data_IF_404648012855
#
_entry.id   IF_404648012855
#
_cell.length_a   1.000
_cell.length_b   1.000
_cell.length_c   1.000
_cell.angle_alpha   90.00
_cell.angle_beta   90.00
_cell.angle_gamma   90.00
#
_symmetry.space_group_name_H-M   'P 1'
#
loop_
_entity.id
_entity.type
_entity.pdbx_description
1 polymer ?
#
# COMPACT_ATOMS: atom_id res chain seq x y z
N UNK A 1 -51.61 15.05 50.04
CA UNK A 1 -50.86 16.16 50.11
C UNK A 1 -49.36 16.20 49.26
N UNK A 2 -49.21 16.96 48.08
CA UNK A 2 -48.07 16.82 47.42
C UNK A 2 -47.26 18.39 47.95
N UNK A 3 -45.96 18.42 48.14
CA UNK A 3 -45.32 19.86 47.67
C UNK A 3 -44.28 19.97 46.72
N UNK A 4 -44.43 20.12 45.79
CA UNK A 4 -43.50 21.26 45.10
C UNK A 4 -42.65 20.79 44.68
N UNK A 5 -42.65 20.98 42.66
CA UNK A 5 -42.23 21.71 41.42
C UNK A 5 -40.71 22.63 42.14
N UNK A 6 -39.97 22.66 41.71
CA UNK A 6 -39.72 23.32 40.14
C UNK A 6 -38.39 23.47 39.54
N UNK A 7 -38.18 24.21 37.97
CA UNK A 7 -37.36 23.05 36.98
C UNK A 7 -35.75 23.65 36.72
N UNK A 8 -35.42 22.66 35.57
CA UNK A 8 -35.01 24.02 34.55
C UNK A 8 -34.00 23.04 33.67
N UNK A 9 -34.68 22.99 32.21
CA UNK A 9 -34.04 23.05 31.04
C UNK A 9 -33.52 22.47 30.30
N UNK A 10 -33.01 21.92 29.25
CA UNK A 10 -32.85 20.71 28.37
C UNK A 10 -31.25 21.10 27.79
N UNK A 11 -30.00 19.78 28.27
CA UNK A 11 -29.23 19.58 27.89
C UNK A 11 -29.37 18.75 26.30
N UNK A 12 -29.50 18.92 25.46
CA UNK A 12 -29.62 18.28 24.28
C UNK A 12 -28.10 17.52 23.85
N UNK A 13 -27.78 16.70 24.25
CA UNK A 13 -26.80 16.27 23.60
C UNK A 13 -26.62 14.85 22.08
N UNK A 14 -25.91 16.04 21.59
CA UNK A 14 -26.13 15.78 19.87
C UNK A 14 -24.65 14.64 19.97
N UNK A 15 -25.11 13.25 19.60
CA UNK A 15 -23.99 12.41 19.58
C UNK A 15 -23.69 12.57 17.90
N UNK A 16 -22.25 13.61 17.73
CA UNK A 16 -21.92 13.64 16.39
C UNK A 16 -21.18 12.44 15.88
N UNK A 17 -21.82 11.72 14.96
CA UNK A 17 -20.91 10.38 14.41
C UNK A 17 -19.43 11.12 14.11
N UNK A 18 -18.69 10.91 14.34
CA UNK A 18 -17.35 11.05 13.71
C UNK A 18 -16.89 9.45 12.87
N UNK A 19 -17.25 9.64 11.20
CA UNK A 19 -16.10 9.07 10.44
C UNK A 19 -15.55 9.40 10.24
N UNK A 20 -14.47 8.53 10.99
CA UNK A 20 -12.76 8.26 10.86
C UNK A 20 -12.84 7.91 9.13
N UNK A 21 -12.16 8.73 8.28
CA UNK A 21 -11.68 8.26 7.18
C UNK A 21 -10.46 7.90 7.07
N UNK A 22 -10.26 6.34 7.12
CA UNK A 22 -8.21 6.15 7.41
C UNK A 22 -8.45 6.08 5.71
N UNK A 23 -6.95 6.96 5.27
CA UNK A 23 -6.51 6.76 4.16
C UNK A 23 -5.54 5.48 4.57
N UNK A 24 -5.39 4.47 3.30
CA UNK A 24 -4.77 3.35 3.42
C UNK A 24 -3.61 3.33 1.97
N UNK A 25 -2.95 2.78 2.33
CA UNK A 25 -1.77 2.48 0.83
C UNK A 25 -1.95 1.64 -0.14
N UNK A 26 -2.05 2.61 -1.57
CA UNK A 26 -2.82 1.31 -2.65
C UNK A 26 -1.31 0.43 -3.38
N UNK A 27 -1.39 -0.50 -4.84
CA UNK A 27 -0.69 -1.42 -5.55
C UNK A 27 -1.42 -2.69 -5.92
N UNK A 28 -2.67 -2.73 -6.69
CA UNK A 28 -2.77 -3.68 -7.55
C UNK A 28 -3.67 -2.99 -8.58
N UNK A 29 -3.73 -3.48 -9.77
CA UNK A 29 -3.71 -2.66 -11.26
C UNK A 29 -5.36 -2.33 -11.55
N UNK A 30 -5.01 -1.08 -11.86
CA UNK A 30 -6.71 -0.93 -12.15
C UNK A 30 -6.55 0.41 -13.46
N UNK A 31 -7.53 0.41 -14.42
CA UNK A 31 -7.79 1.42 -14.79
C UNK A 31 -7.83 2.67 -14.59
N UNK A 32 -7.36 3.91 -14.83
CA UNK A 32 -7.52 5.49 -14.34
C UNK A 32 -7.95 6.19 -15.51
N UNK A 33 -8.01 7.33 -15.46
CA UNK A 33 -8.51 8.55 -15.62
C UNK A 33 -7.95 10.04 -15.29
N UNK A 34 -6.86 10.82 -15.75
CA UNK A 34 -6.31 12.27 -15.82
C UNK A 34 -7.63 12.79 -15.26
N UNK A 35 -7.26 13.50 -13.66
CA UNK A 35 -8.12 14.88 -13.86
C UNK A 35 -7.15 15.68 -13.07
N UNK A 36 -7.01 16.73 -13.90
CA UNK A 36 -5.86 17.58 -13.33
C UNK A 36 -4.61 16.83 -12.69
N UNK A 37 -4.03 16.31 -13.09
CA UNK A 37 -2.97 15.48 -12.87
C UNK A 37 -3.13 14.42 -11.48
N UNK A 38 -4.06 14.10 -10.90
CA UNK A 38 -4.67 12.97 -10.17
C UNK A 38 -4.82 11.87 -10.98
N UNK A 39 -4.29 10.85 -10.73
CA UNK A 39 -4.80 9.49 -10.91
C UNK A 39 -5.96 9.17 -10.29
N UNK A 40 -7.59 8.83 -11.30
CA UNK A 40 -8.54 7.96 -10.57
C UNK A 40 -8.69 6.57 -11.38
N UNK A 41 -8.55 5.71 -10.39
CA UNK A 41 -9.24 4.18 -10.77
C UNK A 41 -10.21 4.71 -10.88
N UNK A 42 -10.90 3.92 -12.08
CA UNK A 42 -11.65 3.82 -12.67
C UNK A 42 -12.12 2.15 -13.22
N UNK A 43 -13.52 2.16 -12.74
CA UNK A 43 -14.28 1.06 -12.61
C UNK A 43 -14.13 0.21 -14.12
N UNK A 44 -13.85 -1.04 -14.55
CA UNK A 44 -14.24 -1.46 -15.99
C UNK A 44 -15.04 -2.45 -16.03
N UNK A 45 -16.30 -2.69 -16.29
CA UNK A 45 -17.29 -3.15 -16.61
C UNK A 45 -17.56 -4.11 -17.59
N UNK A 46 -16.29 -4.20 -18.57
CA UNK A 46 -16.65 -5.03 -19.48
C UNK A 46 -15.68 -6.13 -19.68
N UNK A 47 -14.58 -5.74 -18.25
CA UNK A 47 -13.41 -6.30 -18.36
C UNK A 47 -13.01 -7.20 -16.81
N UNK A 48 -13.05 -8.55 -16.93
CA UNK A 48 -12.80 -9.32 -15.71
C UNK A 48 -11.43 -9.40 -15.41
N UNK A 49 -11.16 -9.77 -13.75
CA UNK A 49 -9.85 -10.49 -13.72
C UNK A 49 -10.27 -11.63 -12.93
N UNK A 50 -9.60 -12.49 -14.11
CA UNK A 50 -9.80 -13.91 -14.13
C UNK A 50 -8.89 -14.93 -13.52
N UNK A 51 -7.70 -14.22 -12.83
CA UNK A 51 -6.37 -14.54 -12.28
C UNK A 51 -5.57 -13.16 -12.27
N UNK A 52 -5.00 -13.88 -11.23
CA UNK A 52 -3.94 -12.72 -10.14
C UNK A 52 -2.72 -13.73 -8.79
N UNK A 53 -2.36 -14.12 -9.68
CA UNK A 53 -0.97 -15.12 -8.75
C UNK A 53 0.35 -13.83 -8.32
N UNK A 54 0.20 -13.87 -7.37
CA UNK A 54 0.49 -12.83 -6.36
C UNK A 54 1.74 -13.24 -5.77
N UNK A 55 3.38 -12.78 -5.90
CA UNK A 55 4.34 -13.24 -4.84
C UNK A 55 4.97 -12.28 -4.20
N UNK A 56 4.89 -11.89 -3.20
CA UNK A 56 5.48 -10.88 -2.18
C UNK A 56 6.90 -11.91 -1.19
N UNK A 57 7.72 -10.82 -1.16
CA UNK A 57 9.31 -11.16 -0.31
C UNK A 57 9.33 -9.97 -0.42
N UNK A 58 10.91 -10.25 0.42
CA UNK A 58 11.45 -8.57 0.91
C UNK A 58 12.44 -8.23 -0.86
N UNK A 59 12.58 -9.55 -1.20
CA UNK A 59 13.78 -9.81 -2.54
C UNK A 59 13.07 -8.82 -4.04
N UNK A 60 11.37 -9.30 -3.67
CA UNK A 60 10.84 -9.29 -5.15
C UNK A 60 9.44 -9.42 -4.90
N UNK A 61 8.86 -8.65 -5.68
CA UNK A 61 7.27 -8.74 -5.68
C UNK A 61 7.01 -9.14 -7.47
N UNK A 62 6.22 -10.34 -7.35
CA UNK A 62 5.85 -10.22 -8.38
C UNK A 62 4.03 -10.45 -8.85
N UNK A 63 3.66 -10.13 -9.93
CA UNK A 63 2.13 -10.51 -10.07
C UNK A 63 1.74 -11.03 -11.50
N UNK A 64 1.00 -12.18 -11.14
CA UNK A 64 0.23 -12.25 -13.00
C UNK A 64 -0.89 -12.45 -13.24
N UNK A 65 -1.53 -11.70 -14.04
CA UNK A 65 -2.70 -11.57 -13.98
C UNK A 65 -3.50 -12.37 -15.43
N UNK A 66 -4.09 -12.66 -15.40
CA UNK A 66 -5.38 -12.98 -16.66
C UNK A 66 -6.42 -12.29 -16.66
N UNK A 67 -6.59 -11.36 -17.49
CA UNK A 67 -8.08 -10.49 -18.07
C UNK A 67 -8.94 -10.60 -19.01
N UNK A 68 -10.11 -10.22 -18.82
CA UNK A 68 -10.87 -10.67 -20.09
C UNK A 68 -11.59 -9.54 -20.34
N UNK A 69 -11.73 -9.68 -21.80
CA UNK A 69 -13.00 -8.69 -22.38
C UNK A 69 -14.31 -9.17 -22.85
N UNK A 70 -15.04 -8.82 -22.39
CA UNK A 70 -16.22 -9.69 -22.64
C UNK A 70 -17.24 -8.69 -23.53
N UNK A 71 -16.59 -7.56 -23.96
CA UNK A 71 -17.42 -6.75 -24.97
C UNK A 71 -17.18 -7.38 -26.11
N UNK A 72 -17.85 -6.92 -27.37
CA UNK A 72 -17.74 -7.24 -28.71
C UNK A 72 -16.87 -6.53 -29.51
N UNK A 73 -16.32 -5.56 -29.11
CA UNK A 73 -14.87 -5.14 -29.84
C UNK A 73 -13.80 -5.01 -28.50
N UNK A 74 -12.82 -4.55 -29.23
CA UNK A 74 -11.63 -4.40 -28.52
C UNK A 74 -11.20 -2.99 -27.92
N UNK A 75 -10.98 -3.07 -26.71
CA UNK A 75 -11.26 -2.05 -25.73
C UNK A 75 -9.65 -1.40 -25.83
N UNK A 76 -9.44 -0.16 -25.87
CA UNK A 76 -7.85 0.59 -25.35
C UNK A 76 -8.05 1.16 -23.93
N UNK A 77 -7.40 0.70 -23.21
CA UNK A 77 -7.42 1.10 -21.93
C UNK A 77 -6.18 1.71 -21.07
N UNK A 78 -6.37 2.68 -20.57
CA UNK A 78 -5.13 3.71 -19.75
C UNK A 78 -5.16 2.50 -18.70
N UNK A 79 -4.31 2.27 -17.98
CA UNK A 79 -3.80 1.12 -16.79
C UNK A 79 -2.78 1.38 -15.79
N UNK A 80 -2.81 1.97 -14.71
CA UNK A 80 -2.11 2.34 -13.62
C UNK A 80 -2.16 0.91 -12.72
N UNK A 81 -0.65 0.54 -12.46
CA UNK A 81 -0.25 0.15 -11.55
C UNK A 81 -0.07 1.18 -9.91
N UNK A 82 -0.97 1.18 -8.95
CA UNK A 82 -0.50 2.01 -8.03
C UNK A 82 1.00 1.62 -6.98
N UNK A 83 1.45 2.69 -6.38
CA UNK A 83 2.15 1.83 -5.04
C UNK A 83 1.78 2.35 -4.27
N UNK A 84 2.17 2.14 -2.59
CA UNK A 84 1.41 2.12 -1.13
C UNK A 84 2.03 3.84 -1.50
N UNK A 85 1.20 4.71 -0.37
CA UNK A 85 1.93 5.54 -0.20
C UNK A 85 2.88 5.85 0.73
N UNK A 86 3.56 7.03 0.16
CA UNK A 86 5.02 6.87 0.76
C UNK A 86 4.64 7.50 2.35
N UNK A 87 5.45 7.07 3.11
CA UNK A 87 5.51 7.95 4.61
C UNK A 87 6.59 8.35 5.07
N UNK A 88 7.07 9.24 5.55
CA UNK A 88 8.38 9.82 6.23
C UNK A 88 8.26 10.20 7.39
N UNK A 89 9.73 9.90 7.95
CA UNK A 89 9.84 9.55 9.40
C UNK A 89 11.12 8.75 9.41
N UNK A 90 11.16 8.51 10.99
CA UNK A 90 12.31 7.72 11.14
C UNK A 90 12.88 6.50 10.85
N UNK A 91 12.07 5.83 10.20
CA UNK A 91 12.30 4.08 9.20
C UNK A 91 13.57 4.72 7.85
N UNK A 92 13.80 4.03 7.56
CA UNK A 92 14.80 3.99 5.91
C UNK A 92 13.67 3.59 5.20
N UNK A 93 13.25 4.33 3.97
CA UNK A 93 12.54 3.50 3.04
C UNK A 93 13.52 3.79 1.69
N UNK A 94 13.59 1.94 1.28
CA UNK A 94 13.84 1.88 -0.27
C UNK A 94 13.09 2.19 -1.19
N UNK A 95 13.52 3.11 -1.92
CA UNK A 95 12.67 2.75 -3.64
C UNK A 95 12.31 1.87 -4.01
N UNK A 96 11.45 1.58 -4.75
CA UNK A 96 11.16 0.47 -5.54
C UNK A 96 12.14 0.77 -6.92
N UNK A 97 12.40 -0.40 -6.92
CA UNK A 97 13.32 -0.51 -8.54
C UNK A 97 13.21 -1.56 -9.38
N UNK A 98 13.80 -1.82 -10.38
CA UNK A 98 13.74 -2.32 -11.33
C UNK A 98 12.16 -3.04 -11.66
N UNK A 99 11.06 -1.78 -12.10
CA UNK A 99 10.18 -2.56 -12.40
C UNK A 99 10.22 -2.99 -13.55
N UNK A 100 9.26 -4.24 -14.31
CA UNK A 100 9.63 -4.69 -15.54
C UNK A 100 7.84 -4.94 -15.94
N UNK A 101 7.40 -4.88 -16.91
CA UNK A 101 6.43 -5.28 -17.26
C UNK A 101 6.33 -6.17 -18.57
N UNK A 102 5.60 -6.83 -18.78
CA UNK A 102 5.08 -7.97 -19.88
C UNK A 102 3.73 -7.88 -19.47
N UNK A 103 3.51 -8.03 -21.66
CA UNK A 103 2.10 -8.19 -22.03
C UNK A 103 1.88 -9.82 -23.12
N UNK A 104 1.54 -10.74 -22.77
CA UNK A 104 1.55 -11.62 -23.58
C UNK A 104 2.96 -12.25 -24.14
N UNK A 105 3.76 -11.95 -22.84
CA UNK A 105 5.82 -12.12 -22.91
C UNK A 105 5.75 -11.20 -23.44
N UNK A 106 5.49 -10.26 -23.98
CA UNK A 106 6.38 -9.20 -24.84
C UNK A 106 6.67 -7.92 -23.79
N UNK A 107 8.04 -7.25 -23.18
CA UNK A 107 8.28 -6.48 -22.51
C UNK A 107 7.48 -4.95 -23.17
N UNK A 108 6.86 -4.52 -22.46
CA UNK A 108 6.25 -3.14 -21.98
C UNK A 108 6.79 -1.90 -21.64
N UNK A 109 6.86 -0.74 -21.98
CA UNK A 109 7.27 0.51 -21.14
C UNK A 109 6.29 1.02 -20.49
N UNK A 110 6.55 1.27 -19.08
CA UNK A 110 5.70 2.26 -18.26
C UNK A 110 6.11 3.37 -18.39
N UNK A 111 4.79 4.57 -17.77
CA UNK A 111 5.73 5.51 -17.19
C UNK A 111 5.27 6.01 -15.90
N UNK A 112 6.23 6.03 -15.03
CA UNK A 112 6.63 6.46 -13.40
C UNK A 112 5.70 8.57 -13.47
N UNK A 113 4.84 7.74 -12.58
CA UNK A 113 3.96 9.57 -12.40
C UNK A 113 3.89 9.57 -10.60
N UNK A 114 4.00 10.65 -10.14
CA UNK A 114 4.09 10.97 -8.91
C UNK A 114 3.07 11.85 -8.62
N UNK A 115 2.22 11.14 -7.60
CA UNK A 115 0.87 12.15 -7.28
C UNK A 115 1.15 12.60 -5.77
N UNK A 116 0.93 13.36 -5.45
CA UNK A 116 0.93 14.50 -4.48
C UNK A 116 -0.18 15.02 -3.76
N UNK A 117 -1.05 14.25 -3.00
CA UNK A 117 -2.19 14.92 -2.40
C UNK A 117 -1.61 15.76 -0.76
N UNK A 118 -2.23 16.92 -0.45
CA UNK A 118 -2.78 17.32 0.84
C UNK A 118 -3.23 16.33 1.68
N UNK A 119 -3.48 16.58 2.78
CA UNK A 119 -4.33 15.96 3.89
C UNK A 119 -5.78 16.15 3.49
N UNK A 120 -6.13 17.00 3.03
CA UNK A 120 -7.39 17.89 2.59
C UNK A 120 -8.26 16.99 1.35
N UNK A 121 -6.76 16.67 0.45
CA UNK A 121 -7.58 16.42 -0.50
C UNK A 121 -6.93 16.32 -1.75
N UNK A 122 -5.97 17.71 -1.89
CA UNK A 122 -6.11 18.98 -3.01
C UNK A 122 -4.76 18.24 -3.57
N UNK A 123 -5.22 17.82 -4.78
CA UNK A 123 -3.73 17.37 -5.65
C UNK A 123 -2.99 18.91 -5.74
N UNK A 124 -1.62 18.39 -5.54
CA UNK A 124 -0.44 19.77 -5.61
C UNK A 124 1.00 19.37 -6.44
N UNK A 125 0.16 17.96 -6.97
CA UNK A 125 1.69 17.65 -7.70
C UNK A 125 2.27 17.95 -8.68
N UNK A 126 1.61 19.16 -9.78
CA UNK A 126 2.10 19.51 -10.39
C UNK A 126 2.82 21.18 -9.51
N UNK A 127 2.83 21.36 -8.61
CA UNK A 127 3.27 22.56 -7.61
C UNK A 127 4.74 22.25 -7.14
N UNK A 128 4.27 20.70 -6.36
CA UNK A 128 5.34 20.13 -5.98
C UNK A 128 6.49 20.18 -6.93
N UNK A 129 6.33 19.35 -8.49
CA UNK A 129 7.21 19.24 -9.55
C UNK A 129 7.91 20.46 -9.86
N UNK A 130 7.43 21.81 -9.68
CA UNK A 130 7.53 23.04 -10.10
C UNK A 130 8.93 23.49 -8.49
N UNK A 131 8.64 22.86 -7.68
CA UNK A 131 9.67 23.09 -6.16
C UNK A 131 10.94 22.59 -6.83
N UNK A 132 11.02 21.24 -7.11
CA UNK A 132 12.30 20.78 -7.85
C UNK A 132 12.86 19.63 -6.65
N UNK A 133 11.98 19.60 -5.22
CA UNK A 133 12.05 18.29 -4.44
C UNK A 133 12.10 17.22 -4.90
N UNK A 134 12.96 16.53 -4.37
CA UNK A 134 12.79 14.96 -5.15
C UNK A 134 12.62 14.08 -3.30
N UNK A 135 11.86 12.83 -3.65
CA UNK A 135 11.47 12.24 -2.49
C UNK A 135 12.63 12.22 -1.08
N UNK A 136 13.98 12.30 -1.57
CA UNK A 136 15.24 11.93 -0.59
C UNK A 136 15.11 13.45 0.02
N UNK A 137 14.51 14.39 -0.79
CA UNK A 137 14.63 16.14 -0.14
C UNK A 137 13.35 15.68 1.26
N UNK A 138 12.63 15.09 1.25
CA UNK A 138 10.97 15.04 1.69
C UNK A 138 11.79 14.30 2.84
N UNK A 139 11.92 13.33 2.65
CA UNK A 139 12.67 11.89 3.73
C UNK A 139 13.95 13.03 4.51
N UNK A 140 14.68 13.49 3.59
CA UNK A 140 15.76 14.20 4.66
C UNK A 140 14.92 15.81 5.52
N UNK A 141 14.24 16.45 4.72
CA UNK A 141 13.02 17.45 5.90
C UNK A 141 12.53 16.55 6.75
N UNK A 142 11.92 15.47 6.52
CA UNK A 142 10.75 14.59 7.11
C UNK A 142 11.83 14.36 8.69
N UNK A 143 12.99 14.30 8.30
CA UNK A 143 14.01 13.63 9.91
C UNK A 143 14.36 15.14 10.41
N UNK A 144 15.20 15.98 9.85
CA UNK A 144 15.82 16.94 10.02
C UNK A 144 15.01 18.42 10.34
N UNK A 145 13.64 18.62 10.11
CA UNK A 145 12.90 19.81 10.05
C UNK A 145 13.72 21.01 9.21
N UNK A 146 14.94 20.27 8.83
CA UNK A 146 15.52 21.64 7.96
C UNK A 146 15.43 20.98 6.06
N UNK A 147 15.07 22.70 5.96
CA UNK A 147 15.18 22.88 4.20
C UNK A 147 16.58 21.98 3.50
N UNK A 148 16.53 20.95 2.61
CA UNK A 148 17.64 20.42 2.43
C UNK A 148 18.49 21.59 1.62
N UNK A 149 19.89 21.34 1.52
CA UNK A 149 20.64 22.49 0.74
C UNK A 149 20.62 22.41 -0.73
N UNK A 150 20.04 23.88 -1.45
CA UNK A 150 20.01 23.97 -2.56
C UNK A 150 18.53 23.88 -2.74
N UNK A 151 17.35 23.85 -1.98
CA UNK A 151 16.46 23.87 -2.30
C UNK A 151 15.68 25.12 -1.40
N UNK A 152 14.62 25.38 -2.05
CA UNK A 152 13.62 27.07 -1.81
C UNK A 152 12.73 25.98 -0.79
N UNK A 153 12.45 26.64 0.70
CA UNK A 153 11.30 26.16 1.43
C UNK A 153 10.32 25.81 0.59
N UNK A 154 9.96 24.85 1.27
CA UNK A 154 7.85 24.11 0.62
C UNK A 154 6.90 25.56 1.36
N UNK A 155 6.15 25.51 0.50
CA UNK A 155 4.97 26.47 0.68
C UNK A 155 4.37 26.56 2.24
N UNK A 156 4.33 28.05 3.61
CA UNK A 156 4.01 26.83 4.97
C UNK A 156 2.68 26.63 4.94
N UNK A 157 2.00 26.18 4.29
CA UNK A 157 0.47 25.57 3.58
C UNK A 157 0.56 23.90 3.57
N UNK A 158 1.70 23.79 3.40
CA UNK A 158 2.12 21.99 2.84
C UNK A 158 2.96 21.30 4.09
N UNK A 159 3.28 22.00 4.97
CA UNK A 159 3.62 22.19 6.46
C UNK A 159 2.88 22.33 7.72
N UNK A 160 2.85 21.10 9.01
CA UNK A 160 1.86 21.45 9.67
C UNK A 160 2.89 22.03 11.17
N UNK A 161 2.22 22.36 12.13
CA UNK A 161 2.76 22.76 13.06
C UNK A 161 4.36 22.58 13.71
N UNK A 162 4.38 21.09 13.47
CA UNK A 162 5.14 20.12 13.98
C UNK A 162 6.52 20.18 13.01
N UNK A 163 6.23 21.29 12.11
CA UNK A 163 7.44 20.60 10.75
C UNK A 163 7.39 19.53 9.82
N UNK A 164 6.43 18.57 10.16
CA UNK A 164 6.07 17.55 8.88
C UNK A 164 5.41 18.08 7.70
N UNK A 165 5.68 17.32 6.93
CA UNK A 165 4.97 17.19 5.17
C UNK A 165 3.61 17.01 5.76
N UNK A 166 2.08 17.63 5.08
CA UNK A 166 0.74 17.35 5.17
C UNK A 166 0.50 16.88 4.06
N UNK A 167 1.38 16.55 3.20
CA UNK A 167 0.97 15.90 1.85
C UNK A 167 1.31 14.56 1.97
N UNK A 168 1.15 13.31 1.17
CA UNK A 168 0.97 12.45 1.07
C UNK A 168 1.74 11.88 -0.66
N UNK A 169 2.86 11.24 -0.62
CA UNK A 169 3.26 10.91 -2.13
C UNK A 169 2.95 9.65 -2.47
N UNK A 170 2.45 9.22 -3.71
CA UNK A 170 2.10 7.85 -4.20
C UNK A 170 2.61 7.58 -5.56
N UNK A 171 2.91 6.55 -6.23
CA UNK A 171 3.67 6.82 -7.15
C UNK A 171 2.94 5.61 -8.16
N UNK A 172 2.38 5.77 -9.36
CA UNK A 172 2.39 5.19 -10.49
C UNK A 172 2.69 4.60 -11.82
N UNK A 173 2.30 3.15 -12.03
CA UNK A 173 3.34 2.99 -13.14
C UNK A 173 2.18 2.95 -14.27
N UNK A 174 2.07 3.61 -15.12
CA UNK A 174 1.00 4.00 -16.25
C UNK A 174 1.41 3.80 -17.68
N UNK A 175 0.42 2.99 -18.32
CA UNK A 175 0.52 2.31 -19.71
C UNK A 175 -0.87 2.41 -20.39
N UNK A 176 -0.74 1.89 -21.96
CA UNK A 176 -1.98 1.95 -22.91
C UNK A 176 -2.21 0.72 -22.84
N UNK A 177 -3.11 -0.33 -22.21
CA UNK A 177 -3.54 -1.58 -22.68
C UNK A 177 -4.65 -2.22 -23.85
N UNK A 178 -4.25 -2.52 -24.98
CA UNK A 178 -5.16 -3.26 -25.79
C UNK A 178 -5.55 -4.51 -25.24
N UNK A 179 -7.09 -4.38 -24.89
CA UNK A 179 -7.98 -5.90 -24.75
C UNK A 179 -8.52 -6.19 -25.98
N UNK A 180 -8.23 -7.39 -26.88
CA UNK A 180 -9.06 -8.09 -27.65
C UNK A 180 -10.63 -8.17 -27.60
N UNK A 181 -11.51 -7.99 -28.58
CA UNK A 181 -12.50 -8.70 -28.64
C UNK A 181 -12.73 -10.03 -27.58
N UNK A 182 -13.42 -10.29 -26.68
CA UNK A 182 -13.94 -11.41 -26.67
C UNK A 182 -12.45 -12.52 -26.29
N UNK A 183 -11.67 -11.63 -25.86
CA UNK A 183 -10.20 -12.04 -26.04
C UNK A 183 -9.66 -11.69 -24.33
N UNK A 184 -8.35 -13.07 -24.11
CA UNK A 184 -8.07 -12.57 -22.96
C UNK A 184 -6.40 -12.11 -22.99
N UNK A 185 -5.97 -11.61 -22.12
CA UNK A 185 -4.48 -10.64 -22.30
C UNK A 185 -4.21 -11.11 -20.98
N UNK A 186 -2.33 -11.59 -21.02
CA UNK A 186 -1.63 -11.99 -19.69
C UNK A 186 -0.86 -10.99 -19.53
N UNK A 187 -0.99 -10.28 -18.57
CA UNK A 187 -0.35 -8.88 -17.92
C UNK A 187 0.89 -9.69 -16.60
N UNK A 188 2.16 -9.65 -16.53
CA UNK A 188 3.05 -9.59 -15.41
C UNK A 188 3.97 -8.85 -15.43
N UNK A 189 3.82 -8.09 -14.35
CA UNK A 189 5.26 -7.33 -13.58
C UNK A 189 5.54 -7.77 -12.69
N UNK A 190 7.15 -7.64 -12.57
CA UNK A 190 7.70 -7.75 -11.05
C UNK A 190 9.37 -6.35 -11.10
N UNK A 191 9.21 -6.42 -10.10
CA UNK A 191 10.14 -5.26 -9.12
C UNK A 191 10.88 -5.51 -7.88
N UNK A 192 11.99 -5.45 -7.34
CA UNK A 192 12.24 -4.69 -6.07
C UNK A 192 11.42 -4.10 -5.54
N UNK A 193 10.31 -4.62 -4.19
CA UNK A 193 9.78 -3.73 -3.18
C UNK A 193 10.39 -2.92 -2.11
N UNK A 194 9.54 -1.64 -2.34
CA UNK A 194 9.52 -0.20 -1.41
C UNK A 194 9.70 -1.08 -0.19
N UNK A 195 10.76 -1.33 1.07
CA UNK A 195 10.81 -1.79 2.49
C UNK A 195 11.08 -0.66 3.38
N UNK A 196 10.00 -0.40 4.18
CA UNK A 196 10.18 -0.04 5.21
C UNK A 196 11.81 -0.80 6.34
N UNK A 197 12.71 -0.25 6.54
CA UNK A 197 13.76 -1.05 7.19
C UNK A 197 14.22 -0.20 8.04
N UNK A 198 14.89 -0.26 9.12
CA UNK A 198 16.00 0.72 9.78
C UNK A 198 17.06 -0.21 10.35
N UNK A 199 17.61 0.40 11.86
CA UNK A 199 18.32 -0.21 12.92
C UNK A 199 17.64 -0.99 13.59
N UNK A 200 18.25 -1.75 14.18
CA UNK A 200 17.38 -3.07 14.95
C UNK A 200 16.87 -2.41 16.26
N UNK A 201 15.53 -2.82 16.36
CA UNK A 201 14.18 -2.30 17.44
C UNK A 201 14.12 -3.33 18.59
N UNK A 202 14.18 -2.46 19.84
CA UNK A 202 13.49 -3.89 20.63
C UNK A 202 11.62 -3.98 20.21
N UNK A 203 11.77 -5.36 20.72
CA UNK A 203 10.36 -5.93 20.67
C UNK A 203 8.93 -5.18 21.14
N UNK A 204 9.09 -4.28 22.08
CA UNK A 204 8.30 -3.72 22.39
C UNK A 204 7.99 -2.50 21.73
N UNK A 205 9.09 -2.10 21.06
CA UNK A 205 9.04 -0.46 19.97
C UNK A 205 7.88 -1.29 18.34
N UNK A 206 8.73 -2.31 18.25
CA UNK A 206 8.10 -3.10 16.77
C UNK A 206 6.56 -3.14 17.10
N UNK A 207 6.21 -3.84 18.63
CA UNK A 207 4.59 -4.26 19.02
C UNK A 207 3.82 -3.13 18.74
N UNK A 208 4.60 -2.00 19.44
CA UNK A 208 3.47 -0.60 19.84
C UNK A 208 3.29 0.00 18.03
N UNK A 209 4.44 -0.04 17.24
CA UNK A 209 4.20 0.55 15.90
C UNK A 209 3.53 -0.23 14.47
N UNK A 210 3.64 -1.67 14.82
CA UNK A 210 3.17 -3.06 14.14
C UNK A 210 1.98 -3.84 14.58
N UNK A 211 1.65 -3.86 15.67
CA UNK A 211 1.19 -5.16 16.47
C UNK A 211 -0.22 -4.82 15.54
N UNK A 212 -0.98 -3.56 15.25
CA UNK A 212 -2.13 -3.37 14.99
C UNK A 212 -2.49 -3.72 13.81
N UNK A 213 -1.54 -2.87 12.90
CA UNK A 213 -1.46 -3.17 11.24
C UNK A 213 -1.02 -4.33 10.88
N UNK A 214 -0.57 -5.38 11.56
CA UNK A 214 -0.33 -6.54 10.85
C UNK A 214 -0.58 -7.20 11.41
N UNK A 215 -1.58 -7.70 12.59
CA UNK A 215 -2.43 -8.61 13.22
C UNK A 215 -1.40 -9.31 14.10
N UNK A 216 -0.55 -8.96 15.22
CA UNK A 216 0.44 -9.48 15.65
C UNK A 216 -0.65 -10.14 16.73
N UNK A 217 -0.86 -11.51 16.83
CA UNK A 217 -0.89 -12.57 17.76
C UNK A 217 -0.28 -12.51 19.13
N UNK A 218 -0.91 -12.98 20.20
CA UNK A 218 -0.06 -13.42 21.75
C UNK A 218 1.37 -13.92 21.54
N UNK A 219 0.75 -15.46 20.47
CA UNK A 219 1.91 -16.12 20.27
C UNK A 219 2.80 -15.61 19.42
N UNK A 220 2.78 -14.93 18.61
CA UNK A 220 3.90 -13.99 18.25
C UNK A 220 4.58 -13.05 19.02
N UNK A 221 3.73 -12.18 19.66
CA UNK A 221 4.44 -11.41 20.40
C UNK A 221 5.54 -12.32 21.75
N UNK A 222 5.04 -12.81 21.69
CA UNK A 222 5.86 -13.34 22.99
C UNK A 222 7.12 -14.51 22.52
N UNK A 223 6.90 -14.73 20.98
CA UNK A 223 8.16 -15.33 20.52
C UNK A 223 8.75 -14.25 20.15
N UNK A 224 8.48 -12.90 19.56
CA UNK A 224 9.20 -11.94 19.62
C UNK A 224 10.05 -11.55 20.84
N UNK A 225 9.24 -11.38 22.34
CA UNK A 225 10.12 -11.30 23.33
C UNK A 225 11.17 -11.91 23.43
N UNK A 226 10.67 -13.43 23.37
CA UNK A 226 12.02 -14.07 23.87
C UNK A 226 13.10 -14.45 22.92
N UNK A 227 13.00 -13.83 21.63
CA UNK A 227 14.02 -14.19 20.81
C UNK A 227 14.70 -12.24 20.70
N UNK A 228 14.05 -11.56 20.73
CA UNK A 228 15.32 -9.78 21.22
C UNK A 228 16.38 -10.33 21.68
N UNK A 229 17.68 -9.53 20.83
CA UNK A 229 18.72 -9.72 21.38
C UNK A 229 18.98 -8.68 22.35
N UNK A 230 20.30 -8.53 22.76
CA UNK A 230 20.74 -7.25 23.36
C UNK A 230 20.56 -5.90 22.35
N UNK A 231 20.67 -6.16 20.94
CA UNK A 231 20.60 -4.88 20.03
C UNK A 231 19.28 -5.29 20.03
N UNK A 232 18.14 -5.33 20.23
CA UNK A 232 16.97 -5.61 19.84
C UNK A 232 16.77 -6.79 18.04
N UNK A 233 15.94 -6.77 17.48
CA UNK A 233 15.35 -7.50 16.48
C UNK A 233 15.62 -6.94 15.21
N UNK A 234 16.38 -7.42 14.06
CA UNK A 234 15.97 -6.78 12.61
C UNK A 234 14.21 -6.77 12.13
N UNK A 235 14.26 -5.96 11.44
CA UNK A 235 12.78 -5.90 10.57
C UNK A 235 12.75 -5.39 9.58
N UNK A 236 11.69 -5.52 8.62
CA UNK A 236 11.37 -4.76 7.62
C UNK A 236 9.41 -4.99 7.52
N UNK A 237 8.97 -3.46 6.53
CA UNK A 237 7.94 -4.03 6.49
C UNK A 237 7.56 -3.99 4.89
N UNK A 238 6.28 -4.37 4.40
CA UNK A 238 6.52 -4.39 3.08
C UNK A 238 5.29 -4.46 3.06
N UNK A 239 4.15 -3.17 2.15
CA UNK A 239 2.85 -3.00 2.08
C UNK A 239 2.45 -3.30 0.39
N UNK A 240 2.19 -4.11 0.20
CA UNK A 240 1.04 -3.90 -1.40
C UNK A 240 -0.74 -4.18 -1.54
N UNK A 241 -1.14 -4.01 -2.58
CA UNK A 241 -2.49 -3.70 -2.09
C UNK A 241 -3.22 -4.36 -3.36
N UNK A 242 -4.30 -4.65 -2.17
CA UNK A 242 -5.34 -5.75 -3.15
C UNK A 242 -6.62 -5.12 -3.10
N UNK A 243 -6.77 -3.83 -2.59
CA UNK A 243 -8.61 -3.45 -2.72
C UNK A 243 -9.02 -3.04 -4.01
N UNK A 244 -8.07 -2.73 -5.29
CA UNK A 244 -8.08 -2.06 -6.49
C UNK A 244 -8.57 -3.06 -7.22
N UNK A 245 -8.66 -4.45 -7.19
CA UNK A 245 -9.03 -5.44 -7.80
C UNK A 245 -10.51 -5.38 -8.17
N UNK A 246 -10.98 -5.06 -6.95
CA UNK A 246 -12.55 -4.35 -7.16
C UNK A 246 -13.10 -3.50 -8.17
N UNK A 247 -12.33 -2.81 -8.98
CA UNK A 247 -12.41 -1.84 -10.21
C UNK A 247 -12.75 -2.72 -11.40
N UNK A 248 -12.16 -3.84 -11.31
CA UNK A 248 -12.58 -5.13 -12.38
C UNK A 248 -13.96 -5.55 -12.50
N UNK A 249 -14.77 -6.25 -13.25
CA UNK A 249 -15.87 -6.80 -13.86
C UNK A 249 -16.19 -8.13 -13.05
N UNK A 250 -16.81 -7.72 -11.48
CA UNK A 250 -16.60 -9.14 -10.58
C UNK A 250 -15.70 -9.49 -9.80
N UNK A 251 -15.33 -10.45 -9.00
CA UNK A 251 -14.45 -11.15 -7.96
C UNK A 251 -13.12 -11.27 -8.77
N UNK A 252 -12.21 -11.06 -8.46
CA UNK A 252 -10.69 -12.10 -8.53
C UNK A 252 -11.67 -13.55 -9.03
N UNK A 253 -11.76 -14.25 -10.04
CA UNK A 253 -12.14 -15.79 -10.12
C UNK A 253 -11.17 -16.66 -9.65
N UNK A 254 -9.60 -16.61 -10.16
CA UNK A 254 -8.96 -17.16 -9.42
C UNK A 254 -7.88 -16.40 -8.41
N UNK A 255 -7.81 -16.54 -7.00
CA UNK A 255 -6.41 -15.86 -6.87
C UNK A 255 -5.57 -16.66 -5.90
N UNK A 256 -4.41 -15.90 -6.42
CA UNK A 256 -3.22 -17.13 -5.41
C UNK A 256 -2.12 -15.95 -4.75
N UNK A 257 -2.15 -15.89 -3.74
CA UNK A 257 -1.16 -15.22 -2.76
C UNK A 257 0.15 -16.64 -2.39
N UNK A 258 1.16 -16.12 -2.50
CA UNK A 258 2.32 -16.44 -1.95
C UNK A 258 3.50 -15.53 -1.49
N UNK A 259 3.57 -16.03 -0.25
CA UNK A 259 4.60 -15.00 0.83
C UNK A 259 5.72 -15.60 0.99
N UNK A 260 6.87 -15.39 0.60
CA UNK A 260 8.36 -15.88 0.59
C UNK A 260 8.68 -15.13 1.70
N UNK A 261 9.24 -15.52 3.30
CA UNK A 261 10.56 -14.84 4.12
C UNK A 261 12.06 -15.42 3.58
N UNK A 262 12.95 -14.49 3.82
CA UNK A 262 14.29 -14.18 3.68
C UNK A 262 14.93 -15.62 4.12
N UNK A 263 14.89 -16.13 5.67
CA UNK A 263 14.90 -17.17 6.94
C UNK A 263 14.11 -17.47 7.29
N UNK A 264 13.85 -19.18 7.49
CA UNK A 264 13.36 -20.07 8.17
C UNK A 264 12.93 -19.42 9.66
N UNK A 265 13.77 -19.09 9.89
CA UNK A 265 13.74 -18.43 11.58
C UNK A 265 12.56 -17.34 11.69
N UNK A 266 12.40 -16.52 10.73
CA UNK A 266 12.04 -15.27 10.66
C UNK A 266 10.69 -15.12 10.85
N UNK A 267 10.21 -14.28 11.65
CA UNK A 267 8.60 -14.15 12.40
C UNK A 267 8.04 -13.43 11.12
N UNK A 268 6.66 -13.57 10.33
CA UNK A 268 5.84 -13.07 9.59
C UNK A 268 4.57 -12.85 10.22
N UNK A 269 4.54 -11.75 9.92
CA UNK A 269 3.08 -11.03 10.50
C UNK A 269 2.11 -10.15 9.77
N UNK A 270 0.96 -10.45 9.37
CA UNK A 270 0.25 -9.73 8.35
C UNK A 270 -1.73 -9.89 8.89
N UNK A 271 -2.05 -8.61 8.51
CA UNK A 271 -3.88 -9.10 8.76
C UNK A 271 -3.90 -9.33 7.13
N UNK A 272 -4.64 -10.97 7.41
CA UNK A 272 -5.36 -11.37 5.95
C UNK A 272 -6.37 -12.59 6.57
N UNK A 273 -7.63 -11.92 5.68
CA UNK A 273 -8.27 -12.92 6.04
C UNK A 273 -8.97 -13.98 5.49
N UNK A 274 -7.75 -14.18 4.64
CA UNK A 274 -7.57 -16.11 4.35
C UNK A 274 -6.81 -16.84 5.00
N UNK A 275 -7.13 -17.90 4.95
CA UNK A 275 -6.45 -19.10 5.85
C UNK A 275 -5.12 -19.17 4.92
N UNK A 276 -3.83 -18.54 5.38
CA UNK A 276 -2.73 -19.03 5.22
C UNK A 276 -1.83 -19.95 5.67
N UNK A 277 -1.78 -20.71 4.48
CA UNK A 277 -1.09 -22.56 4.64
C UNK A 277 0.44 -22.18 4.41
N UNK A 278 0.71 -22.60 5.33
CA UNK A 278 2.88 -22.94 5.51
C UNK A 278 2.96 -24.33 4.47
N UNK A 279 3.27 -24.19 3.52
CA UNK A 279 3.49 -25.29 2.68
C UNK A 279 5.19 -25.43 2.95
N UNK A 280 6.21 -24.80 3.43
CA UNK A 280 7.60 -25.11 3.96
C UNK A 280 8.09 -24.46 4.91
N UNK A 281 9.31 -24.17 5.41
CA UNK A 281 10.15 -23.35 6.58
C UNK A 281 9.83 -21.50 6.14
N UNK A 282 10.05 -21.53 4.58
CA UNK A 282 9.78 -20.40 4.08
C UNK A 282 8.94 -19.49 3.72
N UNK A 283 8.13 -20.79 2.89
CA UNK A 283 6.48 -19.92 1.66
C UNK A 283 5.37 -20.64 2.80
N UNK A 284 4.09 -19.57 2.86
CA UNK A 284 3.20 -19.43 2.71
C UNK A 284 2.21 -19.36 1.89
N UNK A 285 1.38 -20.02 1.58
CA UNK A 285 -0.05 -19.60 0.78
C UNK A 285 -1.05 -19.95 0.75
N UNK A 286 -1.88 -18.88 -0.17
CA UNK A 286 -3.34 -18.94 -0.22
C UNK A 286 -4.09 -19.25 -1.47
N UNK A 287 -4.80 -20.01 -1.56
CA UNK A 287 -5.44 -19.73 -3.12
C UNK A 287 -7.33 -19.81 -2.93
N UNK A 288 -7.94 -18.89 -3.59
CA UNK A 288 -9.22 -18.67 -3.32
C UNK A 288 -10.12 -18.38 -4.76
N UNK A 289 -10.93 -19.44 -4.89
CA UNK A 289 -12.20 -18.83 -5.81
C UNK A 289 -12.70 -17.81 -5.95
N UNK A 290 -13.03 -16.91 -7.40
CA UNK A 290 -13.73 -15.56 -6.26
C UNK A 290 -13.73 -14.79 -4.99
N UNK A 291 -12.38 -14.35 -5.74
CA UNK A 291 -11.47 -13.60 -4.17
C UNK A 291 -12.02 -12.16 -4.58
N UNK A 292 -12.72 -11.27 -3.03
CA UNK A 292 -12.82 -10.12 -3.32
C UNK A 292 -12.09 -9.64 -2.14
N UNK A 293 -11.18 -8.27 -2.58
CA UNK A 293 -10.29 -8.03 -1.85
C UNK A 293 -10.27 -7.28 -0.70
N UNK A 294 -11.24 -6.87 0.59
CA UNK A 294 -11.31 -6.49 1.08
C UNK A 294 -10.22 -5.53 2.07
N UNK A 295 -8.85 -5.98 1.65
CA UNK A 295 -8.15 -4.93 2.71
C UNK A 295 -6.67 -5.05 1.72
N UNK A 296 -6.24 -4.11 2.29
CA UNK A 296 -4.90 -4.17 1.23
C UNK A 296 -3.71 -4.99 2.74
N UNK A 297 -2.62 -5.22 1.98
CA UNK A 297 -1.42 -6.21 3.18
C UNK A 297 -0.74 -5.23 3.43
N UNK A 298 -0.36 -5.56 4.66
CA UNK A 298 0.83 -5.15 5.36
C UNK A 298 1.48 -6.08 6.57
N UNK A 299 3.17 -6.50 5.11
CA UNK A 299 3.62 -7.65 6.39
C UNK A 299 4.64 -7.36 6.66
N UNK A 300 4.88 -7.50 8.12
CA UNK A 300 5.93 -7.43 9.10
C UNK A 300 6.67 -8.26 9.01
N UNK A 301 8.18 -8.15 8.80
CA UNK A 301 9.09 -9.89 8.61
C UNK A 301 10.06 -9.03 9.64
N UNK A 302 10.31 -10.35 10.78
CA UNK A 302 10.89 -9.83 12.51
C UNK A 302 11.95 -11.01 12.75
N UNK A 303 13.40 -10.94 13.04
CA UNK A 303 14.76 -11.76 13.16
C UNK A 303 14.71 -11.19 14.10
N UNK A 304 15.17 -12.24 14.76
CA UNK A 304 16.08 -12.34 15.51
C UNK A 304 18.32 -11.91 15.28
N UNK A 305 18.71 -10.94 15.99
CA UNK A 305 20.52 -10.55 15.41
C UNK A 305 21.02 -11.18 16.13
N UNK A 306 22.15 -11.84 15.94
CA UNK A 306 23.30 -12.63 16.32
C UNK A 306 23.73 -11.58 17.30
#
# INVERSE_FOLDING_TARGET
>A
MQPLSFPRGPLGLLLALAALGCGSAQANDSSFGDDNGTIRLLHQPDISMDKEALLLSEERVQVDYVFTNHSARALSVPIAFPMPPMYFGMADHSELTDFNLWVDGKPVTTTRKLVVLLDDGSDISKAFAATGWSTDDIAAFAESGNVPTGRTPLPARWIDRDQQPRFTLSEYFVWQQVFPARGSVQIRHAYAPSLSTGVPQGSAFLLESYAKRTCIEPATKASMQRREGAHGMGWANLRYVLTTGKNWNGPIKDFQLTIRKQNASDILSLCFDGALKKIDPLTFQFRQADFVPMRDLELLFVRGIE
#
